data_IF_672517672092
#
_entry.id   IF_672517672092
#
_cell.length_a   1.000
_cell.length_b   1.000
_cell.length_c   1.000
_cell.angle_alpha   90.00
_cell.angle_beta   90.00
_cell.angle_gamma   90.00
#
_symmetry.space_group_name_H-M   'P 1'
#
loop_
_entity.id
_entity.type
_entity.pdbx_description
1 polymer ?
#
# COMPACT_ATOMS: atom_id res chain seq x y z
N UNK A 1 -48.78 7.33 -48.29
CA UNK A 1 -48.77 8.70 -48.03
C UNK A 1 -47.45 8.66 -47.06
N UNK A 2 -46.59 9.41 -46.65
CA UNK A 2 -45.38 9.20 -45.84
C UNK A 2 -45.51 9.79 -44.40
N UNK A 3 -44.68 9.45 -43.55
CA UNK A 3 -44.22 9.81 -41.86
C UNK A 3 -45.17 9.66 -40.63
N UNK A 4 -44.80 8.98 -39.88
CA UNK A 4 -43.24 9.58 -38.56
C UNK A 4 -43.21 8.44 -37.93
N UNK A 5 -42.10 8.37 -37.46
CA UNK A 5 -41.43 7.73 -36.62
C UNK A 5 -42.06 7.99 -35.26
N UNK A 6 -41.48 6.95 -34.55
CA UNK A 6 -41.25 7.21 -33.43
C UNK A 6 -39.98 6.09 -32.50
N UNK A 7 -38.59 6.20 -32.60
CA UNK A 7 -37.42 5.38 -32.07
C UNK A 7 -37.74 5.29 -30.60
N UNK A 8 -37.28 4.44 -29.89
CA UNK A 8 -37.29 4.08 -28.34
C UNK A 8 -36.25 3.37 -27.66
N UNK A 9 -34.84 3.33 -27.77
CA UNK A 9 -33.94 2.80 -27.07
C UNK A 9 -34.08 1.04 -26.33
N UNK A 10 -32.80 0.55 -27.17
CA UNK A 10 -31.73 -0.44 -26.81
C UNK A 10 -31.66 0.10 -24.95
N UNK A 11 -31.99 -0.98 -24.11
CA UNK A 11 -30.66 -0.81 -23.01
C UNK A 11 -30.92 -2.47 -22.35
N UNK A 12 -30.28 -3.51 -22.92
CA UNK A 12 -29.93 -4.61 -22.01
C UNK A 12 -29.44 -4.00 -20.78
N UNK A 13 -30.15 -4.11 -19.37
CA UNK A 13 -29.60 -4.38 -18.38
C UNK A 13 -29.02 -5.59 -17.67
N UNK A 14 -28.04 -5.76 -17.93
CA UNK A 14 -27.08 -6.87 -17.74
C UNK A 14 -26.59 -6.34 -16.26
N UNK A 15 -26.63 -6.20 -15.36
CA UNK A 15 -26.19 -5.98 -13.89
C UNK A 15 -26.42 -7.19 -13.29
N UNK A 16 -25.76 -8.34 -12.88
CA UNK A 16 -25.53 -9.46 -12.34
C UNK A 16 -24.59 -8.80 -10.81
N UNK A 17 -25.43 -8.06 -10.29
CA UNK A 17 -25.19 -7.34 -8.85
C UNK A 17 -24.46 -8.27 -7.68
N UNK A 18 -23.41 -9.29 -8.23
CA UNK A 18 -22.58 -10.58 -7.37
C UNK A 18 -22.55 -9.85 -5.58
N UNK A 19 -22.58 -10.41 -4.92
CA UNK A 19 -22.91 -10.97 -3.78
C UNK A 19 -21.08 -10.44 -3.33
N UNK A 20 -21.12 -9.94 -2.69
CA UNK A 20 -19.93 -10.10 -1.03
C UNK A 20 -18.35 -9.36 -1.14
N UNK A 21 -18.09 -8.59 -0.26
CA UNK A 21 -16.91 -9.14 0.49
C UNK A 21 -16.92 -8.64 1.92
N UNK A 22 -17.48 -9.51 2.51
CA UNK A 22 -17.56 -9.17 3.97
C UNK A 22 -15.72 -8.44 4.32
N UNK A 23 -15.96 -7.62 4.79
CA UNK A 23 -15.06 -6.68 5.16
C UNK A 23 -14.18 -6.90 6.40
N UNK A 24 -14.60 -8.38 6.73
CA UNK A 24 -13.33 -9.01 7.86
C UNK A 24 -11.98 -9.09 6.90
N UNK A 25 -11.45 -7.38 6.62
CA UNK A 25 -10.10 -7.57 6.11
C UNK A 25 -9.09 -7.34 7.44
N UNK A 26 -8.56 -8.87 6.98
CA UNK A 26 -7.15 -9.14 8.17
C UNK A 26 -6.69 -7.95 8.61
N UNK A 27 -6.94 -7.74 10.39
CA UNK A 27 -6.00 -6.69 11.20
C UNK A 27 -4.36 -6.87 10.32
N UNK A 28 -3.98 -6.97 9.44
CA UNK A 28 -2.92 -6.48 9.27
C UNK A 28 -1.89 -4.88 9.21
N UNK A 29 -1.08 -4.85 9.81
CA UNK A 29 -0.24 -3.99 9.38
C UNK A 29 -0.21 -2.90 8.25
N UNK A 30 -0.01 -2.02 8.47
CA UNK A 30 -0.42 -0.62 6.86
C UNK A 30 0.63 -0.03 7.23
N UNK A 31 0.99 1.04 6.17
CA UNK A 31 2.12 1.40 5.59
C UNK A 31 2.00 3.06 6.59
N UNK A 32 2.93 3.46 7.40
CA UNK A 32 3.11 4.35 8.04
C UNK A 32 3.69 5.83 7.05
N UNK A 33 2.91 6.62 7.80
CA UNK A 33 3.49 8.31 7.42
C UNK A 33 4.89 8.22 7.28
N UNK A 34 5.82 8.83 7.05
CA UNK A 34 6.69 9.64 7.15
C UNK A 34 7.20 10.86 7.94
N UNK A 35 8.31 10.48 8.93
CA UNK A 35 8.83 11.74 9.95
C UNK A 35 9.20 12.91 9.49
N UNK A 36 8.20 14.03 10.34
CA UNK A 36 7.42 15.60 9.58
C UNK A 36 9.22 15.94 8.95
N UNK A 37 10.15 16.06 9.56
CA UNK A 37 11.57 16.07 8.71
C UNK A 37 12.04 15.50 7.33
N UNK A 38 10.95 14.30 7.28
CA UNK A 38 11.04 13.64 5.63
C UNK A 38 10.80 15.07 4.68
N UNK A 39 11.62 15.00 3.50
CA UNK A 39 11.29 15.64 2.12
C UNK A 39 9.98 15.76 1.74
N UNK A 40 9.80 17.16 1.29
CA UNK A 40 8.07 17.18 1.00
C UNK A 40 7.88 16.24 -0.11
N UNK A 41 8.50 16.13 -1.25
CA UNK A 41 8.52 15.11 -2.62
C UNK A 41 8.31 13.60 -1.87
N UNK A 42 9.27 13.21 -0.94
CA UNK A 42 9.05 11.98 -0.61
C UNK A 42 7.86 11.38 0.30
N UNK A 43 7.09 12.63 1.00
CA UNK A 43 5.97 12.23 2.03
C UNK A 43 4.46 12.28 0.82
N UNK A 44 4.84 13.10 -0.55
CA UNK A 44 4.11 13.26 -1.45
C UNK A 44 3.88 11.74 -1.77
N UNK A 45 4.99 10.76 -2.37
CA UNK A 45 4.86 10.04 -2.93
C UNK A 45 4.81 8.85 -1.96
N UNK A 46 4.86 8.89 -0.95
CA UNK A 46 4.01 8.06 0.62
C UNK A 46 3.16 8.03 0.77
N UNK A 47 2.15 9.28 0.39
CA UNK A 47 1.16 9.46 0.63
C UNK A 47 -0.38 8.78 -0.44
N UNK A 48 0.95 8.70 -1.77
CA UNK A 48 0.17 7.48 -3.13
C UNK A 48 0.26 6.82 -2.57
N UNK A 49 1.49 6.37 -2.47
CA UNK A 49 1.43 4.94 -1.94
C UNK A 49 0.39 4.11 -0.73
N UNK A 50 0.49 5.10 0.08
CA UNK A 50 -0.62 4.86 1.23
C UNK A 50 -2.06 4.64 0.52
N UNK A 51 -2.65 5.59 -0.09
CA UNK A 51 -3.96 5.06 -0.86
C UNK A 51 -3.97 4.46 -1.60
N UNK A 52 -3.00 4.06 -2.30
CA UNK A 52 -2.75 2.69 -3.33
C UNK A 52 -2.79 1.27 -2.68
N UNK A 53 -2.35 1.63 -1.42
CA UNK A 53 -2.27 -0.03 -0.57
C UNK A 53 -3.08 0.12 0.03
N UNK A 54 -4.19 1.00 0.49
CA UNK A 54 -5.73 0.71 1.02
C UNK A 54 -6.29 0.36 0.09
N UNK A 55 -6.39 0.99 -1.15
CA UNK A 55 -6.85 -0.17 -2.36
C UNK A 55 -7.00 -1.31 -2.95
N UNK A 56 -5.41 -2.27 -2.46
CA UNK A 56 -5.01 -3.24 -2.66
C UNK A 56 -3.92 -3.27 -3.78
N UNK A 57 -3.89 -1.84 -4.52
CA UNK A 57 -3.12 -1.78 -5.36
C UNK A 57 -1.57 -1.90 -5.02
N UNK A 58 -1.26 -3.46 -4.26
CA UNK A 58 0.12 -3.20 -4.12
C UNK A 58 1.69 -2.85 -4.72
N UNK A 59 1.28 -3.22 -5.89
CA UNK A 59 2.23 -3.13 -6.56
C UNK A 59 2.88 -1.48 -7.36
N UNK A 60 1.51 -1.43 -7.23
CA UNK A 60 1.73 0.44 -7.56
C UNK A 60 2.07 1.26 -5.89
N UNK A 61 1.50 0.83 -5.01
CA UNK A 61 1.92 1.27 -3.58
C UNK A 61 3.43 1.06 -3.23
N UNK A 62 3.87 -0.40 -4.00
CA UNK A 62 5.51 -0.17 -3.98
C UNK A 62 5.96 0.65 -4.79
N UNK A 63 5.67 1.20 -5.76
CA UNK A 63 6.48 2.22 -7.28
C UNK A 63 6.77 3.26 -6.12
N UNK A 64 5.61 3.98 -5.34
CA UNK A 64 5.47 4.89 -5.18
C UNK A 64 6.37 5.09 -3.52
N UNK A 65 6.26 3.73 -2.88
CA UNK A 65 7.38 4.07 -1.89
C UNK A 65 8.97 3.81 -2.33
N UNK A 66 8.98 3.17 -3.10
CA UNK A 66 10.47 3.16 -3.73
C UNK A 66 10.85 4.50 -4.38
N UNK A 67 9.66 5.52 -4.62
CA UNK A 67 10.24 6.88 -5.11
C UNK A 67 10.20 7.32 -3.75
N UNK A 68 10.29 7.49 -2.87
CA UNK A 68 9.87 8.13 -1.64
C UNK A 68 11.42 8.01 -0.81
N UNK A 69 11.76 6.63 -1.11
CA UNK A 69 13.22 5.81 -0.52
C UNK A 69 14.25 6.48 -1.29
N UNK A 70 14.12 6.62 -2.88
CA UNK A 70 14.73 7.26 -3.77
C UNK A 70 15.07 8.69 -3.16
N UNK A 71 14.49 9.39 -2.92
CA UNK A 71 14.42 10.55 -2.11
C UNK A 71 14.29 10.78 -1.11
N UNK A 72 14.00 10.04 -0.20
CA UNK A 72 14.61 9.94 1.30
C UNK A 72 14.90 8.85 2.07
N UNK A 73 15.91 8.16 2.05
CA UNK A 73 15.74 6.92 2.94
C UNK A 73 16.37 6.56 4.22
N UNK A 74 16.21 7.99 4.79
CA UNK A 74 16.85 8.48 6.14
C UNK A 74 15.94 7.54 7.02
N UNK A 75 14.97 7.34 7.22
CA UNK A 75 13.74 7.25 8.15
C UNK A 75 13.61 5.50 8.24
N UNK A 76 13.24 4.66 8.93
CA UNK A 76 12.62 3.59 9.31
C UNK A 76 11.39 3.59 8.73
N UNK A 77 10.28 4.25 8.46
CA UNK A 77 9.39 4.52 7.97
C UNK A 77 9.08 3.93 6.42
N UNK A 78 9.73 4.70 6.21
CA UNK A 78 10.16 4.16 4.18
C UNK A 78 10.43 3.20 4.01
N UNK A 79 11.09 2.23 4.93
CA UNK A 79 11.74 1.14 4.34
C UNK A 79 10.43 0.06 4.68
N UNK A 80 10.12 0.45 6.00
CA UNK A 80 9.21 -0.28 6.36
C UNK A 80 7.87 -0.43 5.27
N UNK A 81 7.29 0.80 4.42
CA UNK A 81 6.22 0.60 3.95
C UNK A 81 6.75 0.28 2.37
N UNK A 82 8.15 -0.21 1.95
CA UNK A 82 8.55 -0.80 0.98
C UNK A 82 8.66 -2.61 1.83
N UNK A 83 9.20 -2.75 2.28
CA UNK A 83 9.11 -3.58 3.11
C UNK A 83 7.39 -4.67 2.95
N UNK A 84 6.42 -4.13 3.65
CA UNK A 84 4.50 -4.25 3.80
C UNK A 84 4.53 -4.60 2.18
N UNK A 85 5.13 -4.30 1.57
CA UNK A 85 4.87 -3.46 0.04
C UNK A 85 5.00 -5.13 -0.46
N UNK A 86 7.00 -5.24 -0.68
CA UNK A 86 7.25 -6.27 -1.29
C UNK A 86 6.78 -7.95 -0.54
N UNK A 87 6.23 -7.89 0.99
CA UNK A 87 5.33 -9.03 1.45
C UNK A 87 4.59 -9.09 0.55
N UNK A 88 3.36 -8.09 0.29
CA UNK A 88 2.09 -8.45 -0.35
C UNK A 88 1.89 -8.59 -1.85
N UNK A 89 3.48 -8.40 -2.50
CA UNK A 89 3.66 -8.97 -3.42
C UNK A 89 4.62 -10.54 -3.96
N UNK A 90 4.38 -11.00 -2.85
CA UNK A 90 4.91 -12.67 -2.50
C UNK A 90 6.64 -12.47 -2.85
N UNK A 91 7.28 -11.24 -2.40
CA UNK A 91 8.72 -11.18 -2.19
C UNK A 91 9.24 -10.93 -1.31
N UNK A 92 8.89 -12.01 -0.60
CA UNK A 92 9.17 -12.06 1.01
C UNK A 92 11.19 -11.92 1.51
N UNK A 93 11.77 -12.68 0.33
CA UNK A 93 13.44 -12.22 1.03
C UNK A 93 13.38 -11.08 0.83
N UNK A 94 13.04 -10.00 -0.08
CA UNK A 94 13.18 -8.73 -0.30
C UNK A 94 12.37 -8.16 0.79
N UNK A 95 11.42 -8.63 1.09
CA UNK A 95 10.39 -7.76 2.54
C UNK A 95 11.25 -7.73 3.60
N UNK A 96 11.66 -9.19 4.09
CA UNK A 96 12.83 -8.98 4.78
C UNK A 96 14.09 -7.80 4.92
N UNK A 97 15.03 -8.10 4.16
CA UNK A 97 15.68 -6.91 4.02
C UNK A 97 15.47 -5.98 4.14
N UNK A 98 14.18 -5.54 3.93
CA UNK A 98 13.91 -4.12 3.66
C UNK A 98 13.57 -3.46 5.52
N UNK A 99 13.25 -5.05 6.06
CA UNK A 99 12.69 -4.97 7.52
C UNK A 99 13.58 -4.38 8.58
N UNK A 100 14.85 -5.31 8.46
CA UNK A 100 16.01 -5.42 8.87
C UNK A 100 16.78 -3.96 8.74
N UNK A 101 16.33 -3.11 7.53
CA UNK A 101 16.95 -1.46 7.53
C UNK A 101 15.55 -0.89 8.33
N UNK A 102 14.70 -1.09 7.75
CA UNK A 102 13.56 -0.40 8.81
C UNK A 102 13.82 -0.29 10.14
N UNK A 103 13.95 -1.42 10.99
CA UNK A 103 14.31 -1.48 12.32
C UNK A 103 15.49 -0.96 13.00
N UNK A 104 16.71 -1.38 11.97
CA UNK A 104 17.89 -0.23 11.93
C UNK A 104 17.56 1.24 12.03
N UNK A 105 16.69 1.56 11.35
CA UNK A 105 16.60 3.16 11.20
C UNK A 105 15.25 3.67 12.01
N UNK A 106 14.45 2.68 12.69
CA UNK A 106 13.08 3.07 13.65
C UNK A 106 13.34 4.41 14.03
N UNK A 107 14.54 4.76 14.82
CA UNK A 107 15.22 5.88 15.39
C UNK A 107 14.16 5.89 16.68
N UNK A 108 13.62 5.19 17.09
CA UNK A 108 12.74 5.03 18.16
C UNK A 108 11.16 4.77 18.40
N UNK A 109 11.19 4.85 16.79
CA UNK A 109 9.54 4.67 16.46
C UNK A 109 9.12 3.32 16.90
N UNK A 110 8.08 3.31 17.97
CA UNK A 110 7.56 2.36 18.62
C UNK A 110 6.78 0.91 17.02
N UNK A 111 6.05 1.90 16.67
CA UNK A 111 5.42 1.52 14.95
C UNK A 111 5.98 0.81 14.27
N UNK A 112 7.37 0.79 14.07
CA UNK A 112 8.24 0.11 13.55
C UNK A 112 9.28 -1.05 14.42
N UNK A 113 9.21 -0.75 15.55
CA UNK A 113 10.12 -1.67 15.88
C UNK A 113 9.36 -2.14 16.83
N UNK A 114 8.02 -2.51 17.10
CA UNK A 114 7.04 -3.46 17.75
C UNK A 114 6.30 -4.16 16.78
N UNK A 115 6.52 -3.54 15.77
CA UNK A 115 5.70 -4.54 14.41
C UNK A 115 5.93 -5.57 14.39
N UNK A 116 4.75 -7.08 14.95
CA UNK A 116 4.60 -7.77 14.51
C UNK A 116 4.80 -8.55 13.06
N UNK A 117 4.44 -7.83 12.33
CA UNK A 117 4.89 -8.47 10.63
C UNK A 117 6.61 -8.09 10.45
N UNK A 118 6.98 -7.47 10.75
CA UNK A 118 8.65 -6.90 10.71
C UNK A 118 9.48 -8.16 11.70
N UNK A 119 8.92 -8.32 12.54
CA UNK A 119 9.26 -9.09 13.85
C UNK A 119 8.86 -10.75 13.51
N UNK A 120 8.56 -11.14 12.81
CA UNK A 120 8.01 -12.16 12.12
C UNK A 120 9.23 -12.56 10.95
N UNK A 121 9.46 -11.47 10.28
CA UNK A 121 10.15 -11.69 9.01
C UNK A 121 11.85 -11.55 9.40
N UNK A 122 11.84 -11.06 10.79
CA UNK A 122 13.52 -11.03 11.06
C UNK A 122 13.49 -12.41 12.47
N UNK A 123 12.75 -13.13 12.16
CA UNK A 123 12.43 -13.83 13.59
C UNK A 123 12.63 -13.90 15.05
N UNK A 124 12.28 -12.26 15.38
CA UNK A 124 12.25 -11.75 16.86
C UNK A 124 10.92 -12.17 17.33
N UNK A 125 11.13 -13.05 18.46
CA UNK A 125 9.73 -13.31 19.18
C UNK A 125 9.79 -12.33 20.29
#
# INVERSE_FOLDING_TARGET
MKKLSTVLALSTASMFSLFFLSATVFAGEGPLALPKAAKAEAKKHNLEGIEHWQQGHYDVALKHFNMASKIDSSSGEVHFNEAISYDKVDQHGVATKHFGVALKKAGGNPQVSNSPILKGHLGMN
#
